data_IF_315012662497
#
_entry.id   IF_315012662497
#
_cell.length_a   1.000
_cell.length_b   1.000
_cell.length_c   1.000
_cell.angle_alpha   90.00
_cell.angle_beta   90.00
_cell.angle_gamma   90.00
#
_symmetry.space_group_name_H-M   'P 1'
#
loop_
_entity.id
_entity.type
_entity.pdbx_description
1 polymer ?
#
# COMPACT_ATOMS: atom_id res chain seq x y z
N UNK A 1 -21.48 -33.98 49.56
CA UNK A 1 -20.26 -34.71 48.93
C UNK A 1 -19.75 -34.15 47.60
N UNK A 2 -18.90 -33.06 47.84
CA UNK A 2 -18.65 -32.19 46.20
C UNK A 2 -17.38 -32.43 45.51
N UNK A 3 -17.25 -32.16 44.36
CA UNK A 3 -17.09 -31.92 43.20
C UNK A 3 -16.11 -30.76 42.94
N UNK A 4 -15.42 -30.35 43.46
CA UNK A 4 -14.91 -28.65 42.81
C UNK A 4 -13.40 -29.19 41.69
N UNK A 5 -14.39 -28.40 40.29
CA UNK A 5 -13.58 -28.84 39.17
C UNK A 5 -13.10 -27.24 38.80
N UNK A 6 -12.19 -26.95 39.24
CA UNK A 6 -11.31 -25.89 38.74
C UNK A 6 -11.31 -26.37 37.27
N UNK A 7 -11.44 -25.69 36.17
CA UNK A 7 -11.31 -25.61 35.21
C UNK A 7 -11.22 -23.60 34.28
N UNK A 8 -10.51 -23.36 34.83
CA UNK A 8 -9.91 -22.04 34.17
C UNK A 8 -9.37 -22.47 32.96
N UNK A 9 -9.62 -22.15 31.74
CA UNK A 9 -9.44 -22.39 30.38
C UNK A 9 -9.72 -21.03 29.41
N UNK A 10 -9.11 -20.19 29.26
CA UNK A 10 -8.92 -19.18 28.18
C UNK A 10 -9.50 -19.22 27.14
N UNK A 11 -10.65 -18.55 27.10
CA UNK A 11 -11.22 -18.06 25.85
C UNK A 11 -10.26 -17.63 25.29
N UNK A 12 -9.61 -18.12 23.87
CA UNK A 12 -8.28 -18.12 22.92
C UNK A 12 -8.26 -16.96 22.19
N UNK A 13 -7.70 -15.61 22.73
CA UNK A 13 -7.88 -14.57 21.14
C UNK A 13 -6.88 -15.29 19.80
N UNK A 14 -7.92 -16.23 18.94
CA UNK A 14 -7.53 -16.11 17.55
C UNK A 14 -7.76 -14.60 16.91
N UNK A 15 -6.67 -13.88 16.85
CA UNK A 15 -5.64 -13.00 16.42
C UNK A 15 -5.74 -13.55 15.21
N UNK A 16 -6.70 -14.13 14.26
CA UNK A 16 -6.51 -14.42 12.56
C UNK A 16 -5.84 -13.13 12.08
N UNK A 17 -3.79 -13.03 12.31
CA UNK A 17 -3.33 -12.45 11.14
C UNK A 17 -3.54 -12.51 9.72
N UNK A 18 -4.63 -12.04 9.73
CA UNK A 18 -5.03 -11.80 8.14
C UNK A 18 -3.37 -11.66 7.03
N UNK A 19 -3.08 -12.49 7.09
CA UNK A 19 -1.74 -12.90 6.09
C UNK A 19 -2.48 -11.78 4.67
N UNK A 20 -2.99 -10.98 4.98
CA UNK A 20 -2.88 -10.06 3.70
C UNK A 20 -1.55 -10.54 2.49
N UNK A 21 -1.99 -11.65 1.88
CA UNK A 21 -1.50 -11.58 0.48
C UNK A 21 -1.56 -10.31 -0.66
N UNK A 22 -1.19 -8.89 0.16
CA UNK A 22 -1.21 -7.64 -0.38
C UNK A 22 -0.12 -8.04 -1.86
N UNK A 23 -0.56 -8.48 -2.84
CA UNK A 23 0.29 -8.25 -4.00
C UNK A 23 1.13 -7.02 -3.70
N UNK A 24 2.33 -7.41 -4.20
CA UNK A 24 3.59 -6.21 -3.33
C UNK A 24 3.05 -5.17 -3.80
N UNK A 25 3.06 -3.61 -3.21
CA UNK A 25 2.70 -2.58 -4.24
C UNK A 25 3.86 -1.83 -4.44
N UNK A 26 3.73 -1.02 -5.38
CA UNK A 26 5.04 -0.02 -5.90
C UNK A 26 5.02 1.23 -6.54
N UNK A 27 5.16 2.01 -6.26
CA UNK A 27 5.01 3.11 -6.38
C UNK A 27 5.71 3.72 -8.58
N UNK A 28 4.87 3.87 -9.31
CA UNK A 28 5.07 4.36 -10.56
C UNK A 28 4.94 5.66 -10.86
N UNK A 29 6.25 6.27 -11.15
CA UNK A 29 6.76 7.40 -11.12
C UNK A 29 6.41 8.05 -12.71
N UNK A 30 6.83 9.29 -12.90
CA UNK A 30 6.01 10.05 -14.12
C UNK A 30 7.33 9.80 -15.52
N UNK A 31 8.20 9.48 -15.21
CA UNK A 31 9.52 9.00 -15.81
C UNK A 31 9.70 7.24 -16.10
N UNK A 32 8.16 6.65 -16.14
CA UNK A 32 8.37 5.12 -15.63
C UNK A 32 8.79 4.78 -14.50
N UNK A 33 9.85 5.39 -13.72
CA UNK A 33 10.54 4.22 -12.76
C UNK A 33 9.58 4.00 -12.18
N UNK A 34 9.95 2.59 -11.41
CA UNK A 34 9.50 1.80 -10.73
C UNK A 34 9.88 2.29 -8.92
N UNK A 35 9.07 2.87 -7.89
CA UNK A 35 10.27 2.87 -6.89
C UNK A 35 9.45 2.74 -6.11
N UNK A 36 10.02 2.00 -4.67
CA UNK A 36 9.29 1.15 -3.52
C UNK A 36 8.31 2.35 -2.84
N UNK A 37 7.36 1.96 -2.29
CA UNK A 37 6.32 2.82 -1.45
C UNK A 37 6.89 3.57 0.01
N UNK A 38 8.17 2.84 0.91
CA UNK A 38 9.11 3.67 1.50
C UNK A 38 9.77 4.89 0.69
N UNK A 39 10.01 5.33 -0.32
CA UNK A 39 10.91 5.99 -1.63
C UNK A 39 9.76 7.43 -0.58
N UNK A 40 8.42 7.43 -0.52
CA UNK A 40 7.46 8.49 0.05
C UNK A 40 7.84 9.24 1.54
N UNK A 41 9.07 8.27 2.38
CA UNK A 41 8.95 8.72 3.89
C UNK A 41 10.17 9.68 3.47
N UNK A 42 10.29 10.39 2.22
CA UNK A 42 11.84 10.97 2.03
C UNK A 42 10.67 12.27 1.50
N UNK A 43 9.55 12.62 1.28
CA UNK A 43 8.53 13.52 1.02
C UNK A 43 7.77 13.66 1.76
N UNK A 44 7.81 12.73 2.29
CA UNK A 44 6.52 12.97 3.80
C UNK A 44 7.29 12.31 5.30
N UNK A 45 7.86 12.88 5.96
CA UNK A 45 9.06 12.21 7.04
C UNK A 45 8.19 11.65 7.61
N UNK A 46 7.40 12.13 8.42
CA UNK A 46 6.05 11.13 9.35
C UNK A 46 5.16 10.08 8.80
N UNK A 47 5.44 9.53 7.71
CA UNK A 47 4.77 8.40 6.80
C UNK A 47 5.19 6.99 7.60
N UNK A 48 4.10 6.24 8.15
CA UNK A 48 4.04 5.24 8.56
C UNK A 48 4.46 3.93 7.56
N UNK A 49 4.53 3.01 8.08
CA UNK A 49 5.25 1.79 7.32
C UNK A 49 4.14 1.18 6.29
N UNK A 50 3.54 1.74 5.28
CA UNK A 50 2.49 2.10 4.31
C UNK A 50 2.89 1.30 3.31
N UNK A 51 2.41 0.25 2.96
CA UNK A 51 2.53 -0.78 2.00
C UNK A 51 1.06 -0.80 1.02
N UNK A 52 0.06 -0.58 1.13
CA UNK A 52 -0.84 -0.60 0.32
C UNK A 52 -1.62 0.90 -0.27
N UNK A 53 -2.55 0.90 -1.18
CA UNK A 53 -2.88 2.12 -1.47
C UNK A 53 -3.97 2.63 -0.44
N UNK A 54 -4.72 1.47 -0.32
CA UNK A 54 -5.58 1.95 1.34
C UNK A 54 -5.05 2.52 2.23
N UNK A 55 -4.01 1.99 2.61
CA UNK A 55 -3.16 2.28 3.91
C UNK A 55 -3.01 3.82 3.58
N UNK A 56 -2.30 4.23 2.63
CA UNK A 56 -1.66 5.55 1.87
C UNK A 56 -3.31 6.79 2.17
N UNK A 57 -4.42 5.94 1.61
CA UNK A 57 -5.94 7.18 2.10
C UNK A 57 -6.11 7.10 2.98
N UNK A 58 -6.41 6.16 4.04
CA UNK A 58 -6.33 6.24 5.59
C UNK A 58 -5.24 7.44 6.38
N UNK A 59 -4.29 6.91 5.73
CA UNK A 59 -2.73 7.84 6.58
C UNK A 59 -3.65 9.33 6.01
N UNK A 60 -3.57 9.67 4.74
CA UNK A 60 -3.89 11.04 4.44
C UNK A 60 -5.64 11.25 4.81
N UNK A 61 -6.28 10.58 5.43
CA UNK A 61 -7.44 11.28 6.12
C UNK A 61 -7.17 11.61 7.60
N UNK A 62 -6.06 10.57 8.20
CA UNK A 62 -5.77 10.94 10.11
C UNK A 62 -5.40 12.28 9.43
N UNK A 63 -4.48 12.87 8.78
CA UNK A 63 -3.58 13.78 8.57
C UNK A 63 -4.57 14.96 8.08
N UNK A 64 -6.05 14.91 7.57
CA UNK A 64 -6.94 15.77 7.68
C UNK A 64 -6.73 16.45 5.72
N UNK A 65 -5.91 15.96 5.01
CA UNK A 65 -5.09 16.24 3.96
C UNK A 65 -6.25 15.83 2.74
N UNK A 66 -6.74 17.19 2.20
CA UNK A 66 -7.45 16.94 0.61
C UNK A 66 -6.69 16.12 -0.41
N UNK A 67 -7.28 15.01 -0.81
CA UNK A 67 -6.97 14.47 -1.62
C UNK A 67 -7.59 13.62 -2.85
N UNK A 68 -7.31 13.48 -3.80
CA UNK A 68 -8.25 12.67 -5.09
C UNK A 68 -7.82 11.37 -5.08
N UNK A 69 -8.60 10.24 -4.98
CA UNK A 69 -8.43 8.95 -5.73
C UNK A 69 -8.76 8.90 -6.71
N UNK A 70 -7.80 8.48 -7.80
CA UNK A 70 -8.30 7.59 -9.05
C UNK A 70 -8.29 6.17 -9.09
N UNK A 71 -9.00 4.74 -9.35
CA UNK A 71 -9.06 3.53 -9.71
C UNK A 71 -8.89 3.64 -11.00
N UNK A 72 -7.28 3.41 -11.22
CA UNK A 72 -7.39 3.40 -12.92
C UNK A 72 -7.05 1.99 -13.19
N UNK A 73 -8.14 1.20 -14.14
CA UNK A 73 -7.91 -0.01 -14.92
C UNK A 73 -7.00 0.02 -15.75
N UNK A 74 -5.88 -0.04 -15.50
CA UNK A 74 -4.65 0.14 -16.47
C UNK A 74 -4.47 -1.43 -16.87
N UNK A 75 -5.71 -2.17 -17.24
CA UNK A 75 -4.92 -3.46 -18.29
C UNK A 75 -5.36 -4.53 -16.87
N UNK A 76 -5.00 -5.46 -16.97
CA UNK A 76 -4.79 -6.93 -16.06
C UNK A 76 -4.33 -6.11 -14.66
N UNK A 77 -3.50 -5.81 -14.56
CA UNK A 77 -3.24 -4.98 -12.91
C UNK A 77 -4.08 -3.67 -12.59
N UNK A 78 -4.62 -3.69 -12.15
CA UNK A 78 -5.46 -2.33 -11.45
C UNK A 78 -4.25 -1.33 -11.04
N UNK A 79 -4.52 0.01 -11.35
CA UNK A 79 -3.80 0.93 -10.42
C UNK A 79 -4.49 2.32 -10.05
N UNK A 80 -3.67 2.35 -8.89
CA UNK A 80 -4.70 3.71 -7.87
C UNK A 80 -3.36 4.79 -7.99
N UNK A 81 -4.23 5.96 -8.59
CA UNK A 81 -3.63 7.45 -8.57
C UNK A 81 -4.13 7.93 -7.59
N UNK A 82 -3.20 9.19 -6.56
CA UNK A 82 -3.36 9.86 -5.67
C UNK A 82 -2.61 11.28 -6.25
N UNK A 83 -3.70 12.40 -6.19
CA UNK A 83 -3.18 13.57 -6.12
C UNK A 83 -3.53 14.25 -4.90
N UNK A 84 -2.28 14.53 -4.24
CA UNK A 84 -2.37 15.09 -2.87
C UNK A 84 -1.70 17.25 -3.21
N UNK A 85 -2.56 17.94 -3.75
CA UNK A 85 -1.98 19.23 -3.80
C UNK A 85 -1.39 20.09 -2.81
N UNK A 86 -2.02 20.12 -1.48
CA UNK A 86 -1.48 20.69 -0.41
C UNK A 86 0.02 20.50 -0.38
N UNK A 87 0.29 18.78 -0.55
CA UNK A 87 1.72 18.53 -0.11
C UNK A 87 2.76 17.91 -1.28
N UNK A 88 2.22 18.51 -2.66
CA UNK A 88 2.67 18.90 -3.71
C UNK A 88 3.00 17.35 -4.44
N UNK A 89 1.98 16.25 -4.05
CA UNK A 89 2.32 14.67 -4.42
C UNK A 89 1.31 14.47 -5.01
N UNK A 90 1.83 13.84 -6.56
CA UNK A 90 1.28 13.11 -7.54
C UNK A 90 1.68 11.78 -7.67
N UNK A 91 1.10 10.37 -7.22
CA UNK A 91 1.80 8.99 -7.31
C UNK A 91 0.65 8.25 -7.49
N UNK A 92 1.29 7.21 -8.45
CA UNK A 92 1.12 6.00 -9.14
C UNK A 92 1.02 4.82 -8.20
N UNK A 93 0.04 3.68 -7.50
CA UNK A 93 0.35 2.97 -6.95
C UNK A 93 -0.07 1.77 -8.16
N UNK A 94 1.03 0.93 -8.35
CA UNK A 94 0.67 -0.26 -9.10
C UNK A 94 0.85 -1.39 -9.09
N UNK A 95 0.55 -2.54 -9.17
CA UNK A 95 1.16 -4.30 -8.74
C UNK A 95 2.53 -4.32 -9.06
N UNK A 96 3.15 -4.82 -8.21
CA UNK A 96 4.80 -4.58 -8.45
C UNK A 96 5.23 -5.81 -9.79
N UNK A 97 4.38 -6.70 -10.52
CA UNK A 97 3.89 -7.51 -11.26
C UNK A 97 4.12 -6.18 -12.98
N UNK A 98 3.10 -5.37 -12.42
CA UNK A 98 3.42 -4.44 -13.45
C UNK A 98 4.93 -3.24 -13.69
N UNK A 99 5.96 -3.22 -12.39
CA UNK A 99 7.04 -2.92 -12.70
C UNK A 99 7.78 -3.73 -12.79
N UNK A 100 7.80 -5.10 -12.49
CA UNK A 100 8.70 -6.48 -13.45
C UNK A 100 8.97 -6.37 -15.18
N UNK A 101 7.44 -6.04 -15.56
CA UNK A 101 7.54 -6.05 -16.82
C UNK A 101 8.00 -4.97 -17.19
N UNK A 102 7.91 -3.96 -16.72
CA UNK A 102 8.59 -2.43 -17.85
C UNK A 102 10.33 -2.70 -17.35
N UNK A 103 11.13 -3.33 -16.31
CA UNK A 103 12.23 -3.74 -16.20
C UNK A 103 12.88 -4.38 -17.69
N UNK A 104 12.15 -4.55 -18.23
CA UNK A 104 12.28 -5.60 -19.37
C UNK A 104 12.32 -4.35 -20.75
N UNK A 105 11.63 -3.42 -20.65
CA UNK A 105 11.26 -2.60 -21.66
C UNK A 105 12.96 -1.27 -21.78
N UNK A 106 13.21 -0.96 -21.19
CA UNK A 106 14.27 0.10 -20.79
C UNK A 106 15.71 -0.16 -21.64
N UNK A 107 15.46 -1.30 -22.83
CA UNK A 107 16.62 -1.27 -23.48
C UNK A 107 16.32 -1.42 -24.62
N UNK A 108 15.51 -0.41 -25.52
CA UNK A 108 15.81 -0.61 -27.18
C UNK A 108 15.73 0.75 -27.57
N UNK A 109 16.97 1.68 -27.57
CA UNK A 109 17.91 2.80 -27.96
C UNK A 109 17.91 2.42 -29.67
N UNK A 110 17.32 3.74 -29.97
CA UNK A 110 17.91 3.80 -31.94
C UNK A 110 19.34 4.33 -31.73
#
# INVERSE_FOLDING_TARGET
MPVHWKALLAVSATLLCANANADAWSLFGRHGECAPISSLKRKLQDLPGIQTPDEFSAYLQSKRLQFTRQNLHAGAAGAVEFQVPEAGLSLVFVPHRVCANQNGRGVRAP
#
